data_IF_803898435582
#
_entry.id   IF_803898435582
#
_cell.length_a   1.000
_cell.length_b   1.000
_cell.length_c   1.000
_cell.angle_alpha   90.00
_cell.angle_beta   90.00
_cell.angle_gamma   90.00
#
_symmetry.space_group_name_H-M   'P 1'
#
loop_
_entity.id
_entity.type
_entity.pdbx_description
1 polymer ?
#
# COMPACT_ATOMS: atom_id res chain seq x y z
N UNK A 1 10.56 -15.81 -7.93
CA UNK A 1 9.79 -15.17 -7.82
C UNK A 1 7.94 -14.84 -7.42
N UNK A 2 8.00 -14.36 -6.12
CA UNK A 2 6.97 -14.32 -5.82
C UNK A 2 5.76 -13.45 -6.34
N UNK A 3 4.87 -13.61 -6.79
CA UNK A 3 3.79 -13.03 -7.61
C UNK A 3 2.52 -12.28 -6.57
N UNK A 4 2.25 -10.98 -6.24
CA UNK A 4 1.77 -10.43 -6.04
C UNK A 4 0.74 -9.47 -6.70
N UNK A 5 -0.16 -9.55 -6.41
CA UNK A 5 -1.63 -8.78 -7.06
C UNK A 5 -1.50 -7.30 -6.75
N UNK A 6 -1.21 -6.44 -7.56
CA UNK A 6 -1.27 -5.20 -7.04
C UNK A 6 -2.07 -4.02 -8.13
N UNK A 7 -2.57 -2.90 -7.30
CA UNK A 7 -3.27 -1.92 -7.78
C UNK A 7 -1.92 -0.44 -7.82
N UNK A 8 -1.08 -0.13 -8.66
CA UNK A 8 -0.45 1.33 -8.68
C UNK A 8 -1.49 2.31 -9.36
N UNK A 9 -2.24 3.42 -8.14
CA UNK A 9 -2.64 4.01 -7.62
C UNK A 9 -2.19 5.53 -7.25
N UNK A 10 -2.50 6.84 -8.10
CA UNK A 10 -2.14 8.05 -7.51
C UNK A 10 -3.70 8.13 -6.32
N UNK A 11 -3.45 8.89 -4.85
CA UNK A 11 -4.06 9.21 -4.51
C UNK A 11 -3.85 10.45 -3.42
N UNK A 12 -4.82 11.60 -4.14
CA UNK A 12 -4.42 12.82 -3.63
C UNK A 12 -3.00 13.14 -4.54
N UNK A 13 -2.15 13.65 -3.62
CA UNK A 13 -0.81 14.11 -4.18
C UNK A 13 0.24 13.34 -3.93
N UNK A 14 -0.26 11.94 -3.50
CA UNK A 14 0.84 10.99 -3.74
C UNK A 14 0.49 9.73 -4.64
N UNK A 15 1.46 8.73 -4.70
CA UNK A 15 1.24 7.82 -5.57
C UNK A 15 1.64 6.39 -5.01
N UNK A 16 1.69 5.45 -5.02
CA UNK A 16 1.68 3.73 -4.21
C UNK A 16 1.00 2.53 -4.69
N UNK A 17 1.14 1.50 -4.75
CA UNK A 17 0.88 0.49 -4.93
C UNK A 17 -0.55 0.20 -3.56
N UNK A 18 -1.68 -0.37 -3.87
CA UNK A 18 -2.72 -1.00 -3.37
C UNK A 18 -3.00 -2.17 -2.93
N UNK A 19 -2.29 -3.21 -2.13
CA UNK A 19 -2.76 -4.37 -1.62
C UNK A 19 -3.31 -4.98 -0.85
N UNK A 20 -3.79 -6.43 -1.74
CA UNK A 20 -4.99 -6.88 -0.48
C UNK A 20 -3.75 -7.43 0.74
N UNK A 21 -4.25 -7.41 2.28
CA UNK A 21 -3.30 -8.03 3.00
C UNK A 21 -3.39 -9.69 2.73
N UNK A 22 -4.24 -10.37 2.73
CA UNK A 22 -4.25 -11.62 2.02
C UNK A 22 -3.34 -12.16 1.04
N UNK A 23 -2.98 -11.47 0.32
CA UNK A 23 -1.62 -11.53 -0.57
C UNK A 23 -0.24 -11.40 0.25
N UNK A 24 -0.03 -11.05 1.14
CA UNK A 24 1.43 -10.63 1.95
C UNK A 24 1.84 -11.76 2.77
N UNK A 25 2.42 -11.96 3.55
CA UNK A 25 2.97 -12.59 4.28
C UNK A 25 2.35 -11.92 5.63
N UNK A 26 2.23 -12.97 6.55
CA UNK A 26 1.65 -12.43 8.11
C UNK A 26 2.54 -12.01 9.30
N UNK A 27 3.81 -12.65 8.63
CA UNK A 27 4.69 -11.84 9.59
C UNK A 27 5.34 -10.26 9.21
N UNK A 28 5.07 -9.81 10.13
CA UNK A 28 6.23 -8.35 9.98
C UNK A 28 7.24 -8.10 8.62
N UNK A 29 7.90 -8.95 9.32
CA UNK A 29 9.30 -9.15 9.19
C UNK A 29 9.39 -9.72 7.48
N UNK A 30 8.64 -10.36 6.88
CA UNK A 30 8.78 -10.83 5.93
C UNK A 30 7.89 -9.97 4.91
N UNK A 31 6.55 -9.40 5.66
CA UNK A 31 5.70 -8.39 5.10
C UNK A 31 6.52 -7.27 4.20
N UNK A 32 7.52 -7.12 5.24
CA UNK A 32 8.16 -5.26 5.19
C UNK A 32 9.42 -6.16 3.97
N UNK A 33 10.24 -6.92 4.15
CA UNK A 33 11.37 -7.12 3.01
C UNK A 33 10.40 -7.41 1.48
N UNK A 34 9.23 -7.94 1.68
CA UNK A 34 8.75 -7.93 0.15
C UNK A 34 8.09 -6.22 0.09
N UNK A 35 7.76 -5.79 0.72
CA UNK A 35 7.74 -4.16 0.10
C UNK A 35 8.53 -3.12 -0.02
N UNK A 36 9.88 -3.88 0.71
CA UNK A 36 11.00 -3.02 0.16
C UNK A 36 11.70 -3.49 -0.72
N UNK A 37 11.67 -4.90 -1.16
CA UNK A 37 11.57 -5.25 -2.59
C UNK A 37 10.82 -5.18 -3.76
N UNK A 38 9.59 -4.70 -3.57
CA UNK A 38 8.64 -3.87 -4.29
C UNK A 38 8.53 -2.79 -4.64
N UNK A 39 9.18 -1.91 -3.64
CA UNK A 39 8.94 -0.37 -4.13
C UNK A 39 10.96 -0.14 -4.31
N UNK A 40 11.62 -1.48 -4.42
CA UNK A 40 13.12 -1.07 -4.73
C UNK A 40 13.94 -0.13 -4.02
N UNK A 41 13.77 -0.08 -2.32
CA UNK A 41 14.29 1.00 -1.57
C UNK A 41 15.34 0.33 -1.24
N UNK A 42 16.76 1.14 -0.83
CA UNK A 42 17.94 1.27 -1.20
C UNK A 42 18.53 2.27 -1.79
N UNK A 43 17.97 2.62 -3.03
CA UNK A 43 18.65 3.20 -3.94
C UNK A 43 18.02 4.62 -4.07
N UNK A 44 18.48 5.25 -4.66
CA UNK A 44 17.46 7.21 -4.74
C UNK A 44 16.92 7.16 -5.87
N UNK A 45 16.97 6.56 -6.62
CA UNK A 45 15.88 6.20 -8.34
C UNK A 45 14.71 5.36 -7.25
N UNK A 46 14.98 4.04 -7.03
CA UNK A 46 14.13 2.87 -6.67
C UNK A 46 14.03 2.46 -7.89
N UNK A 47 14.97 2.00 -8.56
CA UNK A 47 15.50 1.63 -10.03
C UNK A 47 15.32 0.63 -10.50
N UNK A 48 15.40 -0.73 -9.07
CA UNK A 48 14.54 -1.66 -9.40
C UNK A 48 13.50 -2.21 -8.64
N UNK A 49 12.44 -1.34 -8.81
CA UNK A 49 10.87 -1.01 -8.34
C UNK A 49 9.98 -0.61 -8.53
N UNK A 50 8.90 -0.52 -8.19
CA UNK A 50 7.75 0.37 -8.49
C UNK A 50 7.83 1.65 -7.87
N UNK A 51 8.56 2.05 -7.10
CA UNK A 51 8.67 3.50 -6.17
C UNK A 51 9.33 4.26 -7.47
N UNK A 52 9.39 5.53 -6.99
CA UNK A 52 10.02 6.92 -7.58
C UNK A 52 11.10 7.89 -7.42
N UNK A 53 11.19 7.62 -6.17
CA UNK A 53 12.58 8.16 -5.44
C UNK A 53 12.44 9.44 -4.81
N UNK A 54 10.91 9.20 -4.40
CA UNK A 54 10.52 10.18 -3.59
C UNK A 54 9.68 9.85 -2.46
N UNK A 55 9.56 10.22 -1.34
CA UNK A 55 8.30 10.67 -0.30
C UNK A 55 7.06 10.24 -0.71
N UNK A 56 6.86 11.11 -1.83
CA UNK A 56 5.61 11.47 -2.18
C UNK A 56 5.01 10.44 -2.86
N UNK A 57 6.46 9.26 -4.04
CA UNK A 57 5.77 7.91 -4.54
C UNK A 57 6.38 6.74 -4.14
N UNK A 58 6.96 6.70 -3.34
CA UNK A 58 7.42 5.52 -2.12
C UNK A 58 6.43 5.29 -0.89
N UNK A 59 5.29 4.81 -1.03
CA UNK A 59 4.16 4.85 -0.25
C UNK A 59 3.16 3.85 -0.49
N UNK A 60 2.69 2.42 0.40
CA UNK A 60 1.76 1.83 0.50
C UNK A 60 1.23 1.73 0.79
N UNK A 61 -0.22 1.58 0.07
CA UNK A 61 -1.53 1.51 1.15
C UNK A 61 -1.87 -0.30 1.30
N UNK A 62 -2.30 -0.66 2.36
CA UNK A 62 -2.71 -2.12 2.71
C UNK A 62 -3.79 -2.34 3.05
N UNK A 63 -4.89 -2.90 2.44
CA UNK A 63 -6.42 -3.19 2.52
C UNK A 63 -6.85 -4.84 3.02
N UNK A 64 -7.64 -4.82 3.51
CA UNK A 64 -8.80 -5.90 4.33
C UNK A 64 -9.52 -5.64 4.44
N UNK A 65 -10.74 -6.30 4.53
CA UNK A 65 -11.95 -6.45 4.88
C UNK A 65 -11.74 -5.79 6.57
N UNK A 66 -12.86 -4.70 7.05
CA UNK A 66 -13.29 -4.42 8.01
C UNK A 66 -13.76 -5.71 9.31
N UNK A 67 -13.54 -6.15 10.20
CA UNK A 67 -14.48 -6.76 11.38
C UNK A 67 -15.50 -5.81 12.07
N UNK A 68 -14.68 -4.31 12.18
CA UNK A 68 -15.81 -3.23 12.65
C UNK A 68 -16.88 -3.21 11.65
N UNK A 69 -18.11 -3.13 12.45
CA UNK A 69 -19.70 -2.80 12.23
C UNK A 69 -19.72 -1.81 11.41
N UNK A 70 -19.04 -0.79 11.64
CA UNK A 70 -18.58 0.56 11.23
C UNK A 70 -17.80 1.16 9.88
N UNK A 71 -17.25 0.39 9.53
CA UNK A 71 -15.90 0.74 8.51
C UNK A 71 -16.21 -0.93 7.50
N UNK A 72 -16.21 -0.83 6.28
CA UNK A 72 -15.93 -1.91 5.06
C UNK A 72 -14.70 -2.23 5.02
N UNK A 73 -13.65 -1.45 5.30
CA UNK A 73 -12.31 -1.86 5.11
C UNK A 73 -11.58 -0.99 6.07
N UNK A 74 -10.37 -2.33 6.46
CA UNK A 74 -9.50 -2.04 7.37
C UNK A 74 -7.92 -1.16 6.52
N UNK A 75 -7.36 -0.05 6.88
CA UNK A 75 -6.66 0.47 5.67
C UNK A 75 -5.36 0.73 6.89
N UNK A 76 -4.39 0.04 6.36
CA UNK A 76 -2.89 0.57 6.57
C UNK A 76 -1.74 0.98 6.02
N UNK A 77 -1.65 2.31 6.56
CA UNK A 77 -0.34 2.65 5.13
C UNK A 77 0.81 2.49 6.16
N UNK A 78 1.88 2.39 4.83
CA UNK A 78 3.42 2.23 4.96
C UNK A 78 3.97 3.24 4.09
N UNK A 79 4.90 3.85 4.64
CA UNK A 79 5.59 4.80 4.35
C UNK A 79 7.12 4.00 4.53
N UNK A 80 7.33 3.96 2.88
CA UNK A 80 8.69 2.85 2.82
C UNK A 80 9.90 4.15 2.37
N UNK A 81 10.88 3.77 3.03
CA UNK A 81 11.98 4.87 2.90
C UNK A 81 12.69 4.67 1.42
N UNK A 82 13.21 6.03 0.93
CA UNK A 82 13.69 5.53 -0.39
C UNK A 82 15.56 5.27 -0.48
N UNK A 83 15.64 5.71 0.64
CA UNK A 83 17.58 5.57 0.78
C UNK A 83 17.50 4.83 1.87
N UNK A 84 16.59 4.54 2.81
CA UNK A 84 17.13 3.80 3.87
C UNK A 84 15.97 2.22 3.73
N UNK A 85 16.59 1.08 3.71
CA UNK A 85 15.73 -0.03 3.64
C UNK A 85 15.15 -0.07 4.96
N UNK A 86 13.83 0.60 4.77
CA UNK A 86 13.40 0.34 6.28
C UNK A 86 11.78 0.80 5.74
N UNK A 87 10.55 0.42 6.39
CA UNK A 87 9.37 0.73 6.66
C UNK A 87 8.96 1.79 7.63
N UNK A 88 8.04 2.28 7.72
CA UNK A 88 7.25 3.04 8.77
C UNK A 88 5.77 2.80 8.64
N UNK A 89 5.28 2.63 9.70
CA UNK A 89 4.14 2.04 9.71
C UNK A 89 3.16 2.66 10.84
N UNK A 90 4.39 4.13 11.49
CA UNK A 90 3.41 5.01 12.12
C UNK A 90 2.47 6.16 11.83
N UNK A 91 3.03 6.70 11.30
CA UNK A 91 1.92 7.80 10.82
C UNK A 91 0.91 7.25 9.74
N UNK A 92 -0.33 8.43 9.69
CA UNK A 92 -1.06 7.91 8.86
C UNK A 92 -1.16 8.74 7.21
N UNK A 93 -1.71 8.38 6.24
CA UNK A 93 -1.77 9.04 4.97
C UNK A 93 -3.16 9.51 4.31
N UNK A 94 -3.78 10.41 4.46
CA UNK A 94 -4.70 11.19 3.70
C UNK A 94 -4.98 10.85 2.31
N UNK A 95 -4.07 11.33 2.09
CA UNK A 95 -3.61 11.15 -0.15
C UNK A 95 -3.78 9.41 -0.41
N UNK A 96 -3.13 8.66 0.68
CA UNK A 96 -2.64 7.17 0.09
C UNK A 96 -4.36 6.88 0.62
N UNK A 97 -5.35 6.98 1.15
CA UNK A 97 -6.50 6.70 1.54
C UNK A 97 -7.70 7.06 0.58
N UNK A 98 -7.64 8.30 -0.22
CA UNK A 98 -8.28 8.30 -1.20
C UNK A 98 -7.98 7.55 -2.13
N UNK A 99 -6.77 6.35 -2.66
CA UNK A 99 -7.11 5.63 -3.77
C UNK A 99 -7.70 4.16 -3.05
N UNK A 100 -8.20 4.16 -1.78
CA UNK A 100 -8.55 2.70 -1.00
C UNK A 100 -9.97 2.45 -1.61
N UNK A 101 -10.81 3.24 -1.63
CA UNK A 101 -12.04 3.17 -2.53
C UNK A 101 -11.94 2.91 -4.02
N UNK A 102 -11.28 3.69 -4.36
CA UNK A 102 -11.28 3.02 -6.01
C UNK A 102 -10.66 2.05 -6.51
N UNK A 103 -10.08 1.86 -5.61
CA UNK A 103 -8.72 0.44 -6.07
C UNK A 103 -9.50 -0.47 -6.75
N UNK A 104 -10.42 -0.77 -6.01
CA UNK A 104 -11.43 -2.14 -6.35
C UNK A 104 -10.92 -3.46 -6.51
N UNK A 105 -9.68 -3.51 -5.26
CA UNK A 105 -8.32 -4.45 -5.59
C UNK A 105 -10.11 -6.21 -5.25
N UNK A 106 -11.07 -6.04 -4.52
CA UNK A 106 -11.95 -7.20 -4.74
C UNK A 106 -13.22 -6.30 -4.18
N UNK A 107 -13.97 -6.11 -5.57
CA UNK A 107 -15.08 -5.34 -5.57
C UNK A 107 -16.47 -5.90 -5.29
N UNK A 108 -16.29 -6.55 -3.79
CA UNK A 108 -17.37 -7.24 -2.86
C UNK A 108 -17.28 -6.80 -1.69
N UNK A 109 -16.00 -5.65 -1.51
CA UNK A 109 -16.26 -5.33 0.23
C UNK A 109 -16.70 -4.19 0.68
N UNK A 110 -16.96 -3.63 -0.71
CA UNK A 110 -17.47 -2.09 -0.66
C UNK A 110 -18.96 -2.17 -0.88
N UNK A 111 -19.61 -1.64 0.16
CA UNK A 111 -20.74 -1.82 0.19
C UNK A 111 -21.79 -1.02 -1.07
N UNK A 112 -22.38 -1.12 -2.36
CA UNK A 112 -22.90 -0.67 -3.16
C UNK A 112 -23.66 0.24 -2.42
N UNK A 113 -24.02 1.06 -1.91
CA UNK A 113 -24.88 2.01 -1.32
C UNK A 113 -24.40 4.00 -1.98
N UNK A 114 -24.20 3.78 -3.25
CA UNK A 114 -24.20 5.60 -3.87
C UNK A 114 -25.53 5.55 -3.85
N UNK A 115 -26.33 6.42 -3.03
CA UNK A 115 -27.78 7.05 -2.94
C UNK A 115 -27.31 8.58 -3.12
#
# INVERSE_FOLDING_TARGET
MLKIPCVLMRGGTSKGPVLLASDLPTKIEERDAVLLGLMGAGHELEIDGIGGGSPQTSKVAIVSPSDSPDADVDYLFVQVMVNERRVDTTPNCGNMLCAVGPSRLKKAWLRRKVR
#
